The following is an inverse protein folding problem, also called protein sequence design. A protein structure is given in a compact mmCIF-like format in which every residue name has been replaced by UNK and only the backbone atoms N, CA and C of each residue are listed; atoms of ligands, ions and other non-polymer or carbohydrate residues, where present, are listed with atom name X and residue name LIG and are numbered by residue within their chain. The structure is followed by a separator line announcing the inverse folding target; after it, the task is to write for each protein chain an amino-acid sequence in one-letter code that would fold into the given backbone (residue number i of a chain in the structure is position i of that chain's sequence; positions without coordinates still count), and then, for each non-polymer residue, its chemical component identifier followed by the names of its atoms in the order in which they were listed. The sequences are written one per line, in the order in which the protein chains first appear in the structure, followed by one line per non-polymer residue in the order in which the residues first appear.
data_IF_929585429393
#
_entry.id   IF_929585429393
#
_cell.length_a   1.000
_cell.length_b   1.000
_cell.length_c   1.000
_cell.angle_alpha   90.00
_cell.angle_beta   90.00
_cell.angle_gamma   90.00
#
_symmetry.space_group_name_H-M   'P 1'
#
loop_
_entity.id
_entity.type
_entity.pdbx_description
1 polymer ?
#
# COMPACT_ATOMS: atom_id res chain seq x y z
N UNK A 1 -15.12 16.09 -18.47
CA UNK A 1 -14.60 14.66 -19.27
C UNK A 1 -13.89 14.08 -17.91
N UNK A 2 -14.71 12.94 -17.57
CA UNK A 2 -14.49 12.07 -16.48
C UNK A 2 -12.72 11.16 -16.79
N UNK A 3 -11.98 11.59 -16.39
CA UNK A 3 -10.50 10.98 -16.43
C UNK A 3 -10.94 10.10 -15.24
N UNK A 4 -11.02 8.83 -15.71
CA UNK A 4 -10.89 7.42 -15.11
C UNK A 4 -9.48 7.35 -14.63
N UNK A 5 -9.25 7.51 -13.13
CA UNK A 5 -7.84 7.96 -12.22
C UNK A 5 -6.65 6.83 -12.78
N UNK A 6 -7.25 5.87 -13.56
CA UNK A 6 -6.19 5.23 -13.97
C UNK A 6 -5.11 5.47 -15.69
N UNK A 7 -6.00 6.68 -15.96
CA UNK A 7 -5.28 7.58 -17.00
C UNK A 7 -4.77 8.80 -16.88
N UNK A 8 -4.61 8.91 -15.52
CA UNK A 8 -3.67 10.11 -14.85
C UNK A 8 -2.34 9.74 -14.80
N UNK A 9 -1.51 11.06 -15.78
CA UNK A 9 -0.37 11.09 -15.71
C UNK A 9 0.52 10.45 -14.86
N UNK A 10 0.33 10.99 -13.57
CA UNK A 10 0.87 10.53 -12.46
C UNK A 10 0.77 9.66 -12.11
N UNK A 11 -0.49 8.61 -12.42
CA UNK A 11 -1.15 7.14 -11.43
C UNK A 11 -0.55 6.01 -12.75
N UNK A 12 -0.04 6.52 -13.88
CA UNK A 12 0.35 5.51 -14.54
C UNK A 12 2.07 5.84 -14.63
N UNK A 13 2.57 6.63 -13.68
CA UNK A 13 4.38 7.31 -13.53
C UNK A 13 4.26 6.22 -11.94
N UNK A 14 3.35 6.47 -11.23
CA UNK A 14 3.64 5.71 -10.26
C UNK A 14 3.18 3.82 -10.28
N UNK A 15 2.22 3.61 -11.14
CA UNK A 15 2.10 2.07 -11.61
C UNK A 15 3.48 1.32 -11.85
N UNK A 16 4.06 2.31 -13.36
CA UNK A 16 5.33 1.81 -13.94
C UNK A 16 6.54 1.92 -12.81
N UNK A 17 6.40 2.78 -12.17
CA UNK A 17 7.55 2.83 -11.07
C UNK A 17 7.37 1.53 -9.42
N UNK A 18 6.32 1.37 -9.11
CA UNK A 18 6.27 1.46 -7.67
C UNK A 18 5.26 -0.46 -7.92
N UNK A 19 4.84 -1.27 -8.91
CA UNK A 19 4.86 -1.92 -9.20
C UNK A 19 5.74 -3.20 -9.55
N UNK A 20 6.27 -2.73 -10.29
CA UNK A 20 7.61 -3.82 -10.37
C UNK A 20 8.55 -3.92 -8.99
N UNK A 21 8.84 -2.80 -7.99
CA UNK A 21 9.15 -2.88 -7.00
C UNK A 21 8.30 -3.95 -5.93
N UNK A 22 7.06 -4.14 -5.60
CA UNK A 22 6.70 -4.57 -4.68
C UNK A 22 6.03 -6.21 -5.11
N UNK A 23 6.22 -6.33 -6.58
CA UNK A 23 6.51 -7.85 -7.32
C UNK A 23 7.96 -8.17 -6.59
N UNK A 24 9.17 -7.44 -6.70
CA UNK A 24 10.08 -7.73 -6.31
C UNK A 24 10.37 -8.00 -5.15
N UNK A 25 9.25 -8.02 -4.01
CA UNK A 25 9.70 -7.64 -2.75
C UNK A 25 9.02 -9.02 -2.04
N UNK A 26 7.90 -9.50 -3.12
CA UNK A 26 7.07 -10.41 -2.95
C UNK A 26 7.89 -11.86 -2.65
N UNK A 27 8.41 -12.61 -2.91
CA UNK A 27 9.49 -13.65 -2.68
C UNK A 27 10.26 -13.89 -1.10
N UNK A 28 10.90 -12.41 -0.94
CA UNK A 28 11.60 -12.52 0.49
C UNK A 28 10.14 -11.98 1.57
N UNK A 29 9.14 -11.32 1.57
CA UNK A 29 8.05 -11.68 2.30
C UNK A 29 7.57 -12.69 2.56
N UNK A 30 6.79 -13.85 1.11
CA UNK A 30 6.65 -15.02 1.48
C UNK A 30 7.70 -16.19 2.16
N UNK A 31 9.19 -15.74 1.93
CA UNK A 31 9.89 -16.50 2.82
C UNK A 31 9.87 -15.93 4.04
N UNK A 32 9.85 -15.14 4.46
CA UNK A 32 10.18 -14.51 5.93
C UNK A 32 8.40 -14.58 6.42
N UNK A 33 7.64 -14.54 6.31
CA UNK A 33 6.16 -14.88 6.58
C UNK A 33 5.31 -15.69 5.50
N UNK A 34 5.39 -17.25 5.58
CA UNK A 34 5.38 -18.38 5.04
C UNK A 34 3.41 -18.85 5.09
N UNK A 35 3.05 -18.14 6.00
CA UNK A 35 1.59 -18.35 6.66
C UNK A 35 1.06 -16.82 6.11
N UNK A 36 1.33 -15.96 5.09
CA UNK A 36 0.86 -14.85 4.86
C UNK A 36 0.50 -15.01 3.18
N UNK A 37 -0.50 -15.40 2.51
CA UNK A 37 -0.37 -14.61 1.25
C UNK A 37 -0.15 -13.17 0.77
N UNK A 38 0.82 -13.14 0.40
CA UNK A 38 1.49 -12.18 -0.14
C UNK A 38 0.65 -11.66 -1.33
N UNK A 39 0.35 -10.57 -1.70
CA UNK A 39 -0.11 -9.72 -3.10
C UNK A 39 -0.39 -9.00 -3.58
N UNK A 40 -0.14 -8.43 -5.08
CA UNK A 40 0.47 -6.34 -5.17
C UNK A 40 -1.21 -6.75 -5.35
N UNK A 41 -1.47 -4.64 -5.20
CA UNK A 41 -3.29 -4.49 -5.36
C UNK A 41 -2.70 -3.08 -5.91
N UNK A 42 -3.76 -2.66 -7.10
CA UNK A 42 -3.49 -1.42 -7.66
C UNK A 42 -5.30 -1.01 -7.96
N UNK A 43 -5.82 -0.07 -7.36
CA UNK A 43 -7.05 0.34 -7.22
C UNK A 43 -7.59 2.14 -7.42
N UNK A 44 -8.44 2.45 -7.99
CA UNK A 44 -9.00 3.75 -7.61
C UNK A 44 -9.70 3.94 -6.67
N UNK A 45 -9.38 5.00 -5.66
CA UNK A 45 -10.91 5.00 -5.01
C UNK A 45 -11.26 6.51 -4.92
N UNK A 46 -12.85 6.55 -4.39
CA UNK A 46 -13.43 8.10 -5.03
C UNK A 46 -14.96 7.39 -4.75
N UNK A 47 -15.76 8.24 -5.73
CA UNK A 47 -17.47 8.25 -5.32
C UNK A 47 -17.53 8.09 -7.43
N UNK A 48 -18.50 7.83 -7.73
CA UNK A 48 -19.05 7.55 -8.82
C UNK A 48 -18.71 8.39 -9.75
N UNK A 49 -18.86 9.90 -9.15
CA UNK A 49 -18.95 11.38 -9.82
C UNK A 49 -17.47 11.32 -10.00
N UNK A 50 -16.25 11.31 -9.29
CA UNK A 50 -14.91 11.24 -9.28
C UNK A 50 -14.27 10.23 -8.62
N UNK A 51 -13.22 9.72 -9.54
CA UNK A 51 -12.17 9.32 -8.81
C UNK A 51 -11.05 10.19 -8.32
N UNK A 52 -10.97 10.54 -7.10
CA UNK A 52 -9.85 11.66 -6.94
C UNK A 52 -8.72 11.43 -6.09
N UNK A 53 -9.05 9.09 -5.96
CA UNK A 53 -7.91 8.41 -5.04
C UNK A 53 -7.21 7.75 -6.11
N UNK A 54 -6.00 6.83 -5.37
CA UNK A 54 -5.63 6.12 -6.13
C UNK A 54 -4.70 5.23 -5.48
N UNK A 55 -4.78 3.84 -4.98
CA UNK A 55 -3.73 2.79 -4.00
C UNK A 55 -3.45 1.82 -4.79
N UNK A 56 -1.66 2.26 -4.47
CA UNK A 56 -1.12 0.83 -4.62
C UNK A 56 -0.84 0.02 -3.21
N UNK A 57 0.06 -1.39 -3.72
CA UNK A 57 0.48 -1.59 -2.17
C UNK A 57 0.75 -3.28 -2.27
N UNK A 58 1.39 -3.74 -1.34
CA UNK A 58 1.04 -4.84 -1.00
C UNK A 58 0.30 -5.58 0.20
N UNK A 59 -0.59 -6.30 -0.05
CA UNK A 59 -1.59 -7.09 0.78
C UNK A 59 -1.01 -8.29 1.33
N UNK A 60 -0.92 -8.71 2.73
CA UNK A 60 -0.22 -9.86 3.47
C UNK A 60 -1.73 -10.67 4.08
N UNK A 61 -2.15 -11.18 3.44
CA UNK A 61 -3.67 -11.85 3.96
C UNK A 61 -2.97 -13.22 5.17
N UNK A 62 -3.07 -13.15 6.27
CA UNK A 62 -3.22 -13.49 7.23
C UNK A 62 -3.83 -15.18 7.53
N UNK A 63 -3.29 -16.35 7.65
CA UNK A 63 -3.93 -17.91 7.59
C UNK A 63 -4.72 -18.02 9.14
N UNK A 64 -5.66 -18.12 9.00
CA UNK A 64 -5.95 -18.91 10.47
C UNK A 64 -6.38 -17.25 12.10
N UNK A 65 -7.19 -16.46 11.45
CA UNK A 65 -7.16 -15.74 12.24
C UNK A 65 -8.58 -15.47 12.88
N UNK A 66 -8.74 -15.38 14.53
CA UNK A 66 -9.79 -15.11 15.34
C UNK A 66 -10.87 -14.25 14.46
N UNK A 67 -11.90 -14.15 14.74
CA UNK A 67 -12.99 -13.39 14.47
C UNK A 67 -12.69 -12.19 14.80
N UNK A 68 -12.16 -12.02 15.68
CA UNK A 68 -12.30 -10.68 16.41
C UNK A 68 -10.55 -10.03 15.95
N UNK A 69 -10.43 -10.45 14.78
CA UNK A 69 -8.32 -9.86 14.83
C UNK A 69 -8.13 -9.90 13.28
N UNK A 70 -7.22 -8.67 13.25
CA UNK A 70 -7.08 -8.10 12.23
C UNK A 70 -6.32 -9.23 10.91
N UNK A 71 -7.02 -9.91 9.85
CA UNK A 71 -6.78 -11.32 8.84
C UNK A 71 -5.88 -10.39 8.05
N UNK A 72 -5.13 -9.25 7.41
CA UNK A 72 -4.80 -8.59 6.85
C UNK A 72 -3.73 -7.26 7.40
N UNK A 73 -2.71 -7.49 6.95
CA UNK A 73 -1.39 -5.67 6.73
C UNK A 73 -1.03 -5.89 5.67
N UNK A 74 -1.24 -4.62 5.24
CA UNK A 74 -1.19 -4.41 3.90
C UNK A 74 0.07 -2.69 4.30
N UNK A 75 0.95 -2.70 3.28
CA UNK A 75 1.39 -1.72 2.75
C UNK A 75 0.80 -0.80 1.76
N UNK A 76 0.43 0.39 2.37
CA UNK A 76 -0.56 1.20 1.45
C UNK A 76 -0.29 2.43 0.93
N UNK A 77 0.42 2.53 -0.37
CA UNK A 77 0.77 3.71 -1.16
C UNK A 77 -0.49 4.50 -1.94
N UNK A 78 -0.96 5.56 -1.28
CA UNK A 78 -2.01 6.32 -1.84
C UNK A 78 -1.58 7.59 -1.99
N UNK A 79 -2.32 8.16 -3.78
CA UNK A 79 -2.34 9.46 -4.10
C UNK A 79 -3.66 9.53 -3.79
N UNK A 80 -4.07 11.04 -3.38
CA UNK A 80 -5.07 12.25 -3.40
C UNK A 80 -5.28 13.04 -3.56
N UNK A 81 -6.25 13.59 -4.03
CA UNK A 81 -6.49 14.92 -4.56
C UNK A 81 -6.03 15.13 -6.20
N UNK A 82 -5.98 14.10 -7.01
CA UNK A 82 -5.22 14.14 -8.25
C UNK A 82 -6.15 15.42 -9.32
N UNK A 83 -6.90 15.77 -9.18
CA UNK A 83 -7.19 17.23 -9.42
C UNK A 83 -6.94 18.24 -9.38
N UNK A 84 -6.83 18.75 -7.95
CA UNK A 84 -6.16 20.04 -7.67
C UNK A 84 -4.71 19.93 -7.10
N UNK A 85 -3.98 19.28 -6.32
CA UNK A 85 -3.08 19.20 -5.54
C UNK A 85 -2.67 17.99 -5.17
N UNK A 86 -2.62 16.54 -5.91
CA UNK A 86 -1.87 15.40 -5.73
C UNK A 86 -1.28 15.38 -4.36
N UNK A 87 -1.38 14.80 -3.27
CA UNK A 87 -1.01 14.38 -2.22
C UNK A 87 -0.07 13.13 -2.36
N UNK A 88 1.00 12.60 -2.21
CA UNK A 88 1.46 10.97 -1.70
C UNK A 88 1.45 10.87 -0.38
N UNK A 89 0.87 9.44 0.10
CA UNK A 89 1.07 8.82 1.39
C UNK A 89 1.40 7.81 1.39
N UNK A 90 2.27 7.10 2.36
CA UNK A 90 2.78 5.76 2.24
C UNK A 90 2.40 5.02 3.72
N UNK A 91 1.75 3.81 4.03
CA UNK A 91 2.14 3.18 5.02
C UNK A 91 1.76 2.20 5.39
N UNK A 92 1.75 1.16 6.47
CA UNK A 92 1.83 -0.05 6.94
C UNK A 92 0.60 -0.18 7.44
N UNK A 93 -0.51 -0.97 7.41
CA UNK A 93 -1.79 -0.60 8.05
C UNK A 93 -2.42 -2.19 8.53
N UNK A 94 -2.63 -2.60 9.60
CA UNK A 94 -3.50 -3.83 9.80
C UNK A 94 -4.68 -3.64 9.18
N UNK A 95 -5.50 -4.52 8.53
CA UNK A 95 -6.95 -4.08 8.45
C UNK A 95 -8.16 -4.21 9.58
N UNK A 96 -9.26 -4.14 9.45
CA UNK A 96 -10.47 -4.47 10.29
C UNK A 96 -10.10 -5.64 10.92
N UNK A 97 -10.30 -5.79 12.22
CA UNK A 97 -11.10 -4.98 12.98
C UNK A 97 -9.35 -4.21 13.70
N UNK A 98 -8.78 -4.33 13.92
CA UNK A 98 -7.63 -3.19 14.68
C UNK A 98 -7.64 -1.86 13.76
N UNK A 99 -8.03 -2.14 12.50
CA UNK A 99 -7.00 -0.70 11.85
C UNK A 99 -6.14 0.26 12.23
N UNK A 100 -5.07 -0.21 12.81
CA UNK A 100 -3.42 -0.40 13.83
C UNK A 100 -2.83 0.48 12.44
N UNK A 101 -2.14 1.65 12.98
CA UNK A 101 -0.92 1.71 11.98
C UNK A 101 0.44 1.04 12.27
N UNK A 102 0.88 0.39 11.86
CA UNK A 102 1.77 -0.01 11.76
C UNK A 102 3.39 0.42 12.07
N UNK A 103 3.33 1.26 10.88
CA UNK A 103 4.78 2.18 10.20
C UNK A 103 4.02 3.32 9.55
N UNK A 104 3.93 4.44 9.05
CA UNK A 104 4.02 5.69 8.43
C UNK A 104 5.32 5.98 7.95
N UNK A 105 5.40 6.61 6.41
CA UNK A 105 6.33 6.91 6.11
C UNK A 105 6.42 8.88 6.16
N UNK A 106 7.02 9.93 6.76
CA UNK A 106 6.93 10.81 6.38
C UNK A 106 7.38 11.30 5.37
N UNK A 107 6.59 12.02 4.51
CA UNK A 107 6.45 12.55 3.01
C UNK A 107 6.64 14.18 2.97
N UNK A 108 7.88 14.95 3.42
CA UNK A 108 7.91 16.22 3.92
C UNK A 108 7.64 17.10 2.48
N UNK A 109 7.78 17.07 1.40
CA UNK A 109 7.65 17.20 -0.09
C UNK A 109 6.89 16.51 -1.19
N UNK A 110 6.06 15.35 -0.50
CA UNK A 110 4.94 14.16 -1.52
C UNK A 110 6.08 13.62 -2.83
N UNK A 111 7.41 13.96 -2.58
CA UNK A 111 7.80 13.75 -4.03
C UNK A 111 7.85 12.41 -4.00
N UNK A 112 8.33 11.43 -5.43
CA UNK A 112 8.83 10.12 -5.81
C UNK A 112 9.94 9.55 -5.02
N UNK A 113 11.32 10.41 -4.85
CA UNK A 113 11.98 10.52 -4.27
C UNK A 113 12.48 9.88 -3.10
N UNK A 114 11.10 10.92 -2.33
CA UNK A 114 10.66 11.13 -0.92
C UNK A 114 9.96 9.30 -0.24
N UNK A 115 9.24 9.09 -1.31
CA UNK A 115 8.66 7.93 -1.38
C UNK A 115 9.35 6.46 -1.48
N UNK A 116 10.55 6.85 -2.74
CA UNK A 116 11.29 5.29 -3.37
C UNK A 116 12.09 5.46 -1.78
N UNK A 117 12.49 6.67 -1.36
CA UNK A 117 13.80 6.38 0.25
C UNK A 117 13.00 5.73 1.71
N UNK A 118 11.89 5.74 1.92
CA UNK A 118 11.07 5.16 2.38
C UNK A 118 10.23 4.22 2.16
N UNK A 119 10.69 3.75 1.51
CA UNK A 119 9.70 1.76 0.37
C UNK A 119 10.63 1.23 1.53
N UNK A 120 11.75 0.74 1.58
CA UNK A 120 12.59 -0.17 2.08
C UNK A 120 12.30 -0.44 3.53
N UNK A 121 11.70 0.81 4.21
CA UNK A 121 11.78 0.43 5.86
C UNK A 121 10.88 -0.15 5.70
N UNK A 122 9.31 0.83 5.03
CA UNK A 122 7.62 -0.20 5.14
C UNK A 122 7.98 -1.39 4.46
N UNK A 123 8.64 -1.58 3.08
CA UNK A 123 8.75 -3.43 3.25
C UNK A 123 9.24 -4.07 4.09
N UNK A 124 10.37 -3.78 5.03
CA UNK A 124 11.06 -4.28 6.62
C UNK A 124 9.60 -4.40 7.22
N UNK A 125 8.81 -3.51 7.46
CA UNK A 125 7.62 -3.21 8.36
C UNK A 125 6.90 -4.13 8.84
N UNK A 126 6.54 -3.99 7.20
CA UNK A 126 5.34 -5.25 6.73
C UNK A 126 5.96 -6.53 6.63
N UNK A 127 6.80 -6.76 6.58
CA UNK A 127 7.45 -8.22 6.41
C UNK A 127 7.43 -8.85 8.13
N UNK A 128 8.10 -7.71 8.97
CA UNK A 128 8.20 -7.75 10.20
C UNK A 128 6.62 -7.92 10.56
N UNK A 129 5.47 -7.59 10.19
CA UNK A 129 4.19 -6.88 10.72
C UNK A 129 3.51 -8.84 10.49
N UNK A 130 3.56 -9.37 9.36
CA UNK A 130 3.10 -10.48 8.39
C UNK A 130 3.87 -11.32 9.42
N UNK A 131 5.15 -11.64 9.78
CA UNK A 131 5.42 -12.45 10.68
C UNK A 131 5.16 -12.68 11.76
N UNK A 132 4.85 -11.30 12.52
CA UNK A 132 4.30 -11.62 13.81
C UNK A 132 3.26 -12.08 13.76
N UNK A 133 2.19 -11.85 12.84
CA UNK A 133 0.40 -12.55 12.11
C UNK A 133 -0.40 -11.85 13.27
N UNK A 134 0.11 -10.53 14.07
CA UNK A 134 -0.63 -9.73 14.90
C UNK A 134 -0.79 -8.36 15.00
N UNK A 135 -1.28 -7.37 15.07
CA UNK A 135 -1.10 -5.99 15.63
C UNK A 135 -0.32 -5.94 17.36
#
# INVERSE_FOLDING_TARGET
MTVLSHTHPLVIQLENDLLPLFRAALPDIAHTAPQALASVFAFSGGNASAFQDYHFGISCLLEQVSPDSADEVALLVSVTGLEQAAQLSAQVAWGPPSSKIEAQAHLPAATMAALHAALPELITALQQAAQRGQP
#
